data_IF_450081684287
#
_entry.id   IF_450081684287
#
_cell.length_a   1.000
_cell.length_b   1.000
_cell.length_c   1.000
_cell.angle_alpha   90.00
_cell.angle_beta   90.00
_cell.angle_gamma   90.00
#
_symmetry.space_group_name_H-M   'P 1'
#
loop_
_entity.id
_entity.type
_entity.pdbx_description
1 polymer ?
#
# COMPACT_ATOMS: atom_id res chain seq x y z
N UNK A 1 13.40 18.70 27.00
CA UNK A 1 14.09 18.71 25.85
C UNK A 1 14.44 20.73 26.20
N UNK A 2 15.03 20.59 25.47
CA UNK A 2 15.42 22.10 25.09
C UNK A 2 15.47 22.62 23.73
N UNK A 3 13.68 22.89 24.11
CA UNK A 3 13.36 23.76 22.51
C UNK A 3 13.57 24.86 22.78
N UNK A 4 14.05 25.41 21.23
CA UNK A 4 14.48 27.01 21.79
C UNK A 4 12.58 27.51 20.79
N UNK A 5 12.23 28.62 21.65
CA UNK A 5 10.80 29.38 21.22
C UNK A 5 11.45 30.70 20.96
N UNK A 6 10.51 31.03 19.66
CA UNK A 6 11.18 32.41 19.28
C UNK A 6 9.71 33.41 19.24
N UNK A 7 9.69 34.33 20.21
CA UNK A 7 8.20 35.33 20.01
C UNK A 7 8.42 36.56 19.33
N UNK A 8 7.63 36.71 18.56
CA UNK A 8 7.98 38.11 17.82
C UNK A 8 6.61 38.99 18.03
N UNK A 9 6.92 39.71 19.02
CA UNK A 9 6.06 40.91 19.40
C UNK A 9 5.88 42.21 18.94
N UNK A 10 4.39 42.67 18.69
CA UNK A 10 4.62 43.92 17.51
C UNK A 10 4.68 44.81 18.59
N UNK A 11 5.22 45.78 17.79
CA UNK A 11 6.18 47.23 18.33
C UNK A 11 4.87 48.04 18.94
N UNK A 12 3.37 47.95 17.97
CA UNK A 12 2.81 48.73 19.01
C UNK A 12 1.75 48.12 20.34
N UNK A 13 2.22 47.07 21.20
CA UNK A 13 1.13 46.46 22.00
C UNK A 13 1.02 46.66 23.40
N UNK A 14 2.61 47.34 23.44
CA UNK A 14 3.37 48.40 24.92
C UNK A 14 2.86 49.08 24.94
N UNK A 15 1.34 49.80 24.41
CA UNK A 15 1.15 51.35 24.49
C UNK A 15 -0.71 50.49 24.51
N UNK A 16 -1.04 49.65 24.25
CA UNK A 16 -2.66 49.62 23.62
C UNK A 16 -2.58 48.23 24.32
N UNK A 17 -4.17 47.99 25.07
CA UNK A 17 -4.50 46.46 25.15
C UNK A 17 -4.93 45.95 24.40
N UNK A 18 -3.92 44.95 23.45
CA UNK A 18 -4.26 44.31 22.50
C UNK A 18 -3.27 43.12 22.28
N UNK A 19 -3.21 42.34 22.01
CA UNK A 19 -2.41 40.85 22.14
C UNK A 19 -1.25 41.13 21.40
N UNK A 20 -0.43 40.84 22.22
CA UNK A 20 1.50 41.49 21.64
C UNK A 20 1.64 40.42 20.59
N UNK A 21 1.30 39.00 20.82
CA UNK A 21 1.89 37.94 19.99
C UNK A 21 1.18 38.05 18.41
N UNK A 22 1.97 38.55 17.43
CA UNK A 22 1.44 38.55 16.27
C UNK A 22 1.75 36.76 15.76
N UNK A 23 2.58 36.84 16.05
CA UNK A 23 3.21 35.17 15.57
C UNK A 23 3.81 34.42 16.43
N UNK A 24 3.56 33.01 16.59
CA UNK A 24 3.90 32.44 17.47
C UNK A 24 4.88 31.19 16.91
N UNK A 25 6.53 30.72 16.65
CA UNK A 25 6.93 29.94 16.12
C UNK A 25 7.45 29.08 17.11
N UNK A 26 7.34 27.96 17.63
CA UNK A 26 7.76 26.92 17.62
C UNK A 26 8.59 25.75 17.23
N UNK A 27 9.73 25.71 17.46
CA UNK A 27 10.55 24.49 17.10
C UNK A 27 10.97 23.43 18.24
N UNK A 28 11.25 22.11 17.99
CA UNK A 28 11.51 21.44 19.23
C UNK A 28 12.73 20.57 18.38
N UNK A 29 14.20 20.47 19.21
CA UNK A 29 14.71 19.61 19.32
C UNK A 29 13.99 18.42 18.92
N UNK A 30 14.54 17.25 18.47
CA UNK A 30 14.21 15.93 18.40
C UNK A 30 13.81 15.63 20.05
N UNK A 31 12.44 15.00 19.66
CA UNK A 31 11.45 14.42 21.16
C UNK A 31 11.05 12.68 20.65
N UNK A 32 10.53 12.10 22.01
CA UNK A 32 9.88 10.72 21.44
C UNK A 32 8.33 11.10 21.28
N UNK A 33 8.02 10.63 20.29
CA UNK A 33 6.68 10.30 19.69
C UNK A 33 5.38 10.28 20.89
N UNK A 34 6.04 8.98 21.98
CA UNK A 34 5.00 8.97 23.02
C UNK A 34 4.62 10.21 23.94
N UNK A 35 6.14 11.06 24.05
CA UNK A 35 5.55 12.40 24.90
C UNK A 35 5.03 13.06 24.32
N UNK A 36 4.83 13.28 23.31
CA UNK A 36 4.06 14.22 21.87
C UNK A 36 2.99 13.89 22.29
N UNK A 37 2.45 12.47 22.05
CA UNK A 37 0.97 12.21 21.77
C UNK A 37 0.56 12.07 23.82
N UNK A 38 1.90 11.82 24.81
CA UNK A 38 1.13 12.30 26.17
C UNK A 38 0.65 13.60 26.49
N UNK A 39 1.50 15.21 25.70
CA UNK A 39 1.30 16.63 26.17
C UNK A 39 -0.35 16.52 25.43
N UNK A 40 -0.63 15.88 24.17
CA UNK A 40 -1.78 16.30 23.29
C UNK A 40 -2.75 15.95 23.92
N UNK A 41 -2.75 14.47 24.28
CA UNK A 41 -3.87 13.78 25.24
C UNK A 41 -4.42 14.45 26.60
N UNK A 42 -3.27 14.74 27.43
CA UNK A 42 -3.15 16.27 28.61
C UNK A 42 -4.15 17.05 28.30
N UNK A 43 -3.81 17.39 27.18
CA UNK A 43 -4.74 18.82 26.90
C UNK A 43 -6.25 18.83 26.37
N UNK A 44 -6.06 17.73 25.65
CA UNK A 44 -7.42 17.39 24.68
C UNK A 44 -7.46 15.80 24.68
N UNK A 45 -7.99 14.84 25.00
CA UNK A 45 -7.76 13.44 24.69
C UNK A 45 -9.30 12.82 24.00
N UNK A 46 -9.06 11.93 22.93
CA UNK A 46 -9.94 11.20 21.95
C UNK A 46 -9.34 9.55 22.13
N UNK A 47 -10.89 9.00 21.77
CA UNK A 47 -10.64 7.51 21.28
C UNK A 47 -9.14 7.41 20.15
N UNK A 48 -9.61 8.61 19.13
CA UNK A 48 -8.30 8.51 18.18
C UNK A 48 -6.98 8.32 18.63
N UNK A 49 -6.79 9.03 20.02
CA UNK A 49 -5.16 9.32 20.45
C UNK A 49 -5.03 8.15 21.63
N UNK A 50 -6.18 7.62 21.89
CA UNK A 50 -5.90 6.47 22.94
C UNK A 50 -5.58 5.52 21.76
N UNK A 51 -6.02 5.26 21.05
CA UNK A 51 -5.21 3.44 19.78
C UNK A 51 -3.97 4.54 18.96
N UNK A 52 -3.60 5.76 18.91
CA UNK A 52 -2.33 6.43 18.78
C UNK A 52 -1.26 6.24 19.76
N UNK A 53 -1.74 6.18 21.41
CA UNK A 53 -1.04 6.34 22.47
C UNK A 53 -0.95 4.74 22.37
N UNK A 54 -1.55 3.56 22.37
CA UNK A 54 -1.32 2.04 22.20
C UNK A 54 -0.61 1.71 21.51
N UNK A 55 -0.89 1.90 19.83
CA UNK A 55 0.31 1.48 18.63
C UNK A 55 1.51 2.18 18.65
N UNK A 56 1.66 2.87 18.87
CA UNK A 56 2.96 3.47 19.50
C UNK A 56 3.86 2.80 20.25
N UNK A 57 5.10 2.32 19.88
CA UNK A 57 5.69 2.04 20.60
C UNK A 57 7.22 2.61 21.08
N UNK A 58 7.60 3.01 19.41
CA UNK A 58 9.10 4.04 20.35
C UNK A 58 9.12 4.92 18.41
N UNK A 59 9.58 6.04 18.49
CA UNK A 59 9.97 6.88 17.43
C UNK A 59 10.22 7.69 18.12
N UNK A 60 11.29 8.69 17.12
CA UNK A 60 11.57 10.18 17.23
C UNK A 60 10.75 11.25 16.92
N UNK A 61 10.58 12.66 16.97
CA UNK A 61 9.84 13.19 16.29
C UNK A 61 10.24 14.83 16.33
N UNK A 62 10.83 15.36 15.26
CA UNK A 62 11.28 17.28 15.81
C UNK A 62 10.08 18.18 14.80
N UNK A 63 9.41 18.63 15.46
CA UNK A 63 8.14 19.83 15.36
C UNK A 63 8.70 21.34 14.88
N UNK A 64 7.87 21.44 13.75
CA UNK A 64 8.31 22.94 13.72
C UNK A 64 7.21 23.77 13.08
N UNK A 65 6.42 24.38 14.16
CA UNK A 65 4.91 24.75 14.22
C UNK A 65 5.07 26.47 14.19
N UNK A 66 4.48 26.94 12.69
CA UNK A 66 3.74 28.55 13.06
C UNK A 66 2.19 28.54 13.02
N UNK A 67 2.47 29.84 13.96
CA UNK A 67 0.50 29.77 14.52
C UNK A 67 0.93 31.66 13.91
N UNK A 68 -0.24 31.80 13.29
CA UNK A 68 -0.16 33.38 13.39
C UNK A 68 -1.93 33.82 13.96
N UNK A 69 -1.58 34.96 14.87
CA UNK A 69 -2.95 35.26 15.86
C UNK A 69 -3.25 36.86 14.97
N UNK A 70 -4.53 37.03 15.32
CA UNK A 70 -5.13 38.81 14.88
C UNK A 70 -4.67 39.47 15.98
N UNK A 71 -5.12 40.79 16.04
CA UNK A 71 -5.41 41.74 17.36
C UNK A 71 -5.75 41.66 18.23
N UNK A 72 -6.90 40.44 18.76
CA UNK A 72 -7.63 39.84 19.82
C UNK A 72 -7.35 38.78 20.01
N UNK A 73 -6.14 38.12 19.75
CA UNK A 73 -5.21 36.82 20.04
C UNK A 73 -6.02 35.97 19.86
N UNK A 74 -6.80 35.52 18.47
CA UNK A 74 -7.21 34.64 18.11
C UNK A 74 -6.53 33.79 17.13
N UNK A 75 -6.43 33.14 17.15
CA UNK A 75 -5.43 32.10 15.62
C UNK A 75 -6.34 32.60 14.55
N UNK A 76 -5.47 33.31 13.75
CA UNK A 76 -6.34 33.75 12.34
C UNK A 76 -6.72 32.39 11.38
N UNK A 77 -7.97 32.38 11.21
CA UNK A 77 -8.32 31.20 11.01
C UNK A 77 -7.84 30.59 9.33
N UNK A 78 -7.03 29.33 10.01
CA UNK A 78 -6.44 28.54 8.66
C UNK A 78 -5.33 28.88 8.67
N UNK A 79 -4.60 29.86 9.50
CA UNK A 79 -3.32 30.34 8.96
C UNK A 79 -2.29 29.56 10.04
N UNK A 80 -2.00 28.39 9.85
CA UNK A 80 -0.98 27.79 10.36
C UNK A 80 -0.15 26.68 9.65
N UNK A 81 1.18 26.15 9.60
CA UNK A 81 1.91 25.63 9.35
C UNK A 81 2.39 24.74 10.54
N UNK A 82 2.41 23.53 10.21
CA UNK A 82 3.02 22.65 10.66
C UNK A 82 4.26 21.44 10.25
N UNK A 83 5.21 21.56 10.40
CA UNK A 83 6.47 20.59 9.53
C UNK A 83 6.74 19.87 10.44
N UNK A 84 7.04 18.41 10.23
CA UNK A 84 7.75 17.44 11.02
C UNK A 84 8.89 16.54 10.17
N UNK A 85 9.49 16.04 10.62
CA UNK A 85 10.27 15.12 10.86
C UNK A 85 9.76 13.98 11.55
N UNK A 86 9.50 12.68 11.46
CA UNK A 86 9.32 11.48 12.12
C UNK A 86 10.45 10.15 11.48
N UNK A 87 11.48 9.88 12.47
CA UNK A 87 12.77 8.84 12.23
C UNK A 87 11.90 7.79 13.54
N UNK A 88 12.28 6.16 12.79
CA UNK A 88 12.98 5.21 13.20
C UNK A 88 11.31 5.12 13.98
N UNK A 89 10.43 5.70 13.80
CA UNK A 89 8.83 5.61 14.52
C UNK A 89 8.59 3.78 14.19
N UNK A 90 8.37 2.74 15.54
CA UNK A 90 8.28 1.61 15.85
C UNK A 90 6.82 1.52 15.80
N UNK A 91 5.57 1.26 15.37
CA UNK A 91 3.83 0.34 15.60
C UNK A 91 4.10 -1.18 15.77
N UNK A 92 2.89 -0.68 16.57
CA UNK A 92 2.42 -2.72 17.04
C UNK A 92 0.90 -2.30 16.59
N UNK A 93 0.58 -2.90 15.47
CA UNK A 93 -1.27 -2.35 14.91
C UNK A 93 -2.19 -3.78 15.82
N UNK A 94 -3.07 -3.16 15.77
CA UNK A 94 -4.25 -4.11 16.36
C UNK A 94 -4.42 -5.38 16.23
N UNK A 95 -3.63 -6.10 15.21
CA UNK A 95 -3.65 -7.68 14.77
C UNK A 95 -2.14 -7.93 14.94
N UNK A 96 -1.49 -7.50 16.16
CA UNK A 96 -0.19 -7.51 16.00
C UNK A 96 0.84 -7.25 15.43
N UNK A 97 0.35 -7.20 14.27
CA UNK A 97 1.55 -6.58 13.27
C UNK A 97 2.29 -5.49 13.45
N UNK A 98 3.57 -6.11 13.41
CA UNK A 98 4.83 -4.59 13.37
C UNK A 98 5.14 -3.91 12.23
N UNK A 99 5.21 -2.55 12.39
CA UNK A 99 5.52 -1.99 11.47
C UNK A 99 6.78 -1.10 12.00
N UNK A 100 8.14 -1.46 11.22
CA UNK A 100 9.20 -0.84 12.08
C UNK A 100 10.05 0.22 11.00
N UNK A 101 11.07 1.01 12.00
CA UNK A 101 11.86 1.84 10.80
C UNK A 101 11.00 2.78 9.98
N UNK A 102 9.74 3.42 10.20
CA UNK A 102 8.96 4.02 9.37
C UNK A 102 9.57 5.42 10.23
N UNK A 103 9.67 6.22 8.91
CA UNK A 103 10.31 7.29 8.62
C UNK A 103 9.46 7.93 7.65
N UNK A 104 9.43 9.67 8.21
CA UNK A 104 8.87 9.91 7.10
C UNK A 104 8.49 11.43 7.15
N UNK A 105 8.33 12.52 6.44
CA UNK A 105 8.02 14.20 6.96
C UNK A 105 6.64 14.29 6.49
N UNK A 106 6.20 15.26 7.09
CA UNK A 106 4.69 15.89 7.03
C UNK A 106 4.85 17.11 7.28
N UNK A 107 3.97 17.87 6.00
CA UNK A 107 3.39 18.84 6.10
C UNK A 107 1.58 18.98 6.47
N UNK A 108 1.41 19.88 7.76
CA UNK A 108 0.20 20.22 8.07
C UNK A 108 -0.34 22.08 7.97
N UNK A 109 -1.62 21.91 7.30
CA UNK A 109 -2.20 23.11 7.23
C UNK A 109 -3.55 23.38 6.89
N UNK A 110 -3.91 24.12 6.58
CA UNK A 110 -5.11 24.14 6.44
C UNK A 110 -6.35 22.79 5.72
N UNK A 111 -6.65 21.78 6.00
CA UNK A 111 -7.64 20.72 5.54
C UNK A 111 -6.83 20.21 5.25
N UNK A 112 -5.25 20.03 5.08
CA UNK A 112 -4.53 19.02 4.38
C UNK A 112 -3.28 18.44 4.96
N UNK A 113 -2.72 17.36 5.04
CA UNK A 113 -1.50 16.96 5.48
C UNK A 113 -1.22 16.47 4.18
N UNK A 114 0.33 16.38 4.15
CA UNK A 114 1.22 15.63 2.87
C UNK A 114 2.45 14.88 3.50
N UNK A 115 2.07 13.70 3.65
CA UNK A 115 3.55 13.09 3.88
C UNK A 115 4.26 13.12 2.83
N UNK A 116 5.80 12.98 2.40
CA UNK A 116 6.40 12.38 1.85
C UNK A 116 7.94 11.98 2.20
N UNK A 117 8.59 11.77 1.57
CA UNK A 117 10.16 10.99 2.27
C UNK A 117 9.49 9.90 2.74
N UNK A 118 8.54 8.88 2.37
CA UNK A 118 8.06 7.92 3.92
C UNK A 118 8.84 6.63 3.10
N UNK A 119 9.83 6.12 4.38
CA UNK A 119 9.97 4.65 4.37
C UNK A 119 9.92 3.73 5.52
N UNK A 120 9.38 2.61 5.17
CA UNK A 120 9.20 1.69 6.30
C UNK A 120 9.44 0.33 5.88
N UNK A 121 9.95 -0.71 7.08
CA UNK A 121 9.43 -2.45 7.06
C UNK A 121 8.38 -2.26 7.42
N UNK A 122 8.06 -2.77 6.55
CA UNK A 122 6.34 -4.00 6.77
C UNK A 122 6.87 -5.19 7.03
N UNK A 123 6.64 -6.30 8.10
CA UNK A 123 6.76 -7.11 8.35
C UNK A 123 8.26 -8.18 7.08
N UNK A 124 9.03 -7.17 6.99
CA UNK A 124 10.21 -7.52 5.89
C UNK A 124 10.24 -6.70 4.76
N UNK A 125 9.35 -6.48 4.18
CA UNK A 125 8.85 -5.58 3.24
C UNK A 125 9.31 -4.22 3.52
N UNK A 126 10.45 -4.13 2.95
CA UNK A 126 10.64 -2.68 2.54
C UNK A 126 9.81 -1.81 1.39
N UNK A 127 8.88 -0.51 1.95
CA UNK A 127 8.56 -0.16 1.26
C UNK A 127 8.82 1.63 1.43
N UNK A 128 7.97 2.21 0.58
CA UNK A 128 8.69 3.92 0.24
C UNK A 128 7.42 4.42 -0.71
N UNK A 129 7.17 5.64 -0.09
CA UNK A 129 6.24 6.86 -1.17
C UNK A 129 6.78 7.90 -1.07
N UNK A 130 6.33 8.63 -2.65
CA UNK A 130 6.45 9.98 -2.96
C UNK A 130 6.01 10.83 -2.17
N UNK A 131 4.80 10.11 -2.03
CA UNK A 131 3.91 11.53 -1.46
C UNK A 131 2.40 10.71 -1.25
N UNK A 132 2.03 11.11 0.27
CA UNK A 132 0.50 10.46 0.76
C UNK A 132 -0.25 11.90 0.83
N UNK A 133 -1.28 12.41 0.58
CA UNK A 133 -1.72 13.57 0.55
C UNK A 133 -3.14 13.69 1.43
N UNK A 134 -3.72 13.81 2.54
CA UNK A 134 -4.99 13.56 3.13
C UNK A 134 -5.40 15.14 3.27
N UNK A 135 -6.54 15.01 2.33
CA UNK A 135 -7.14 16.32 2.43
C UNK A 135 -8.86 15.87 3.22
N UNK A 136 -8.81 16.65 4.00
CA UNK A 136 -10.20 16.94 4.81
C UNK A 136 -11.69 17.41 4.02
N UNK A 137 -12.16 16.76 4.02
CA UNK A 137 -13.43 16.78 3.44
C UNK A 137 -14.89 16.43 3.98
N UNK A 138 -15.27 17.98 4.56
CA UNK A 138 -16.34 17.68 5.89
C UNK A 138 -16.58 16.92 6.46
N UNK A 139 -16.89 15.87 7.07
CA UNK A 139 -16.64 15.02 7.81
C UNK A 139 -15.89 13.28 7.45
N UNK A 140 -15.17 13.97 6.09
CA UNK A 140 -14.43 12.93 5.46
C UNK A 140 -13.14 13.16 5.27
N UNK A 141 -12.03 12.42 4.95
CA UNK A 141 -10.70 12.44 4.96
C UNK A 141 -10.52 11.81 3.37
N UNK A 142 -10.15 12.16 2.08
CA UNK A 142 -9.57 11.49 1.23
C UNK A 142 -8.05 11.45 1.14
N UNK A 143 -7.85 11.00 0.90
CA UNK A 143 -6.37 9.57 0.88
C UNK A 143 -5.90 9.56 -0.30
N UNK A 144 -4.85 10.03 -0.93
CA UNK A 144 -4.21 9.99 -2.07
C UNK A 144 -2.54 9.84 -2.22
N UNK A 145 -2.10 8.71 -2.75
CA UNK A 145 -0.65 8.78 -2.39
C UNK A 145 -0.29 7.06 -3.35
N UNK A 146 1.04 7.03 -3.44
CA UNK A 146 1.71 5.87 -3.72
C UNK A 146 2.41 5.34 -2.65
N UNK A 147 2.40 3.75 -3.02
CA UNK A 147 3.65 2.88 -2.35
C UNK A 147 4.43 2.47 -3.19
N UNK A 148 5.64 2.35 -3.03
CA UNK A 148 6.54 1.31 -4.37
C UNK A 148 7.18 0.60 -2.77
N UNK A 149 7.86 -0.75 -4.05
CA UNK A 149 8.74 -1.93 -3.22
C UNK A 149 9.80 -1.66 -4.34
N UNK A 150 11.01 -1.78 -3.95
CA UNK A 150 12.04 -1.93 -4.83
C UNK A 150 11.91 -3.86 -4.74
N UNK A 151 12.68 -4.30 -5.94
CA UNK A 151 12.62 -5.58 -6.08
C UNK A 151 13.20 -6.54 -4.30
N UNK A 152 12.37 -7.28 -4.09
CA UNK A 152 12.54 -8.04 -3.03
C UNK A 152 11.69 -9.34 -2.81
N UNK A 153 12.13 -10.52 -2.58
CA UNK A 153 11.83 -11.71 -1.67
C UNK A 153 10.40 -11.48 -1.42
N UNK A 154 9.41 -11.75 -1.22
CA UNK A 154 7.84 -11.27 -0.38
C UNK A 154 7.97 -12.16 0.38
N UNK A 155 7.15 -11.90 1.89
CA UNK A 155 7.33 -12.82 3.20
C UNK A 155 6.28 -13.93 2.87
N UNK A 156 6.36 -14.69 3.13
CA UNK A 156 5.41 -15.49 3.52
C UNK A 156 3.86 -15.13 3.89
N UNK A 157 4.26 -14.73 5.29
CA UNK A 157 3.13 -13.81 6.10
C UNK A 157 2.19 -12.99 4.82
N UNK A 158 2.81 -12.24 4.24
CA UNK A 158 1.89 -10.84 3.61
C UNK A 158 1.64 -11.82 2.51
N UNK A 159 2.39 -13.35 1.75
CA UNK A 159 1.67 -13.86 0.43
C UNK A 159 0.18 -14.29 1.15
N UNK A 160 0.58 -15.19 1.96
CA UNK A 160 -0.78 -15.71 3.00
C UNK A 160 -1.74 -14.47 3.18
N UNK A 161 -1.26 -12.87 3.08
CA UNK A 161 -2.41 -12.37 3.47
C UNK A 161 -3.42 -12.16 2.06
N UNK A 162 -2.73 -12.81 0.94
CA UNK A 162 -3.15 -12.01 -0.38
C UNK A 162 -4.31 -13.47 -1.23
N UNK A 163 -3.25 -14.32 -1.13
CA UNK A 163 -3.06 -15.42 -1.70
C UNK A 163 -3.87 -16.59 -1.43
N UNK A 164 -4.08 -16.71 0.08
CA UNK A 164 -4.45 -17.69 1.21
C UNK A 164 -4.63 -19.11 0.42
N UNK A 165 -5.50 -19.25 -0.46
CA UNK A 165 -6.13 -20.45 -1.32
C UNK A 165 -4.93 -20.91 -1.68
N UNK A 166 -4.19 -20.17 -2.71
CA UNK A 166 -3.06 -20.95 -3.38
C UNK A 166 -1.65 -20.95 -2.75
N UNK A 167 -0.80 -22.24 -3.32
CA UNK A 167 0.54 -22.04 -2.58
C UNK A 167 1.37 -21.82 -3.47
N UNK A 168 1.72 -20.55 -3.40
CA UNK A 168 2.48 -19.81 -4.12
C UNK A 168 3.40 -19.56 -2.76
N UNK A 169 4.53 -19.43 -3.46
CA UNK A 169 6.36 -19.99 -2.61
C UNK A 169 6.92 -19.05 -3.53
N UNK A 170 8.12 -18.31 -2.98
CA UNK A 170 9.38 -17.41 -3.39
C UNK A 170 8.91 -16.42 -3.85
N UNK A 171 8.33 -15.85 -3.98
CA UNK A 171 7.88 -14.76 -4.78
C UNK A 171 8.52 -13.64 -4.57
N UNK A 172 9.26 -12.95 -5.79
CA UNK A 172 10.33 -11.85 -5.88
C UNK A 172 9.57 -11.18 -7.12
N UNK A 173 9.27 -9.88 -6.12
CA UNK A 173 8.78 -8.72 -7.09
C UNK A 173 9.00 -7.59 -6.50
N UNK A 174 9.43 -6.86 -7.89
CA UNK A 174 8.70 -4.86 -7.55
C UNK A 174 7.53 -4.64 -7.54
N UNK A 175 7.04 -3.66 -6.85
CA UNK A 175 5.34 -3.07 -7.34
C UNK A 175 6.01 -1.88 -6.80
N UNK A 176 5.06 -0.64 -7.82
CA UNK A 176 4.26 0.67 -7.87
C UNK A 176 2.99 1.06 -7.69
N UNK A 177 2.48 1.35 -6.72
CA UNK A 177 1.04 1.26 -6.58
C UNK A 177 0.65 2.74 -5.96
N UNK A 178 -0.11 3.09 -7.23
CA UNK A 178 -0.77 4.23 -6.77
C UNK A 178 -2.27 4.02 -5.80
N UNK A 179 -2.71 4.66 -5.09
CA UNK A 179 -3.90 4.35 -4.40
C UNK A 179 -4.98 5.57 -3.63
N UNK A 180 -6.00 5.46 -3.94
CA UNK A 180 -6.91 6.12 -3.29
C UNK A 180 -8.09 5.97 -2.47
N UNK A 181 -8.54 6.45 -1.35
CA UNK A 181 -9.83 5.73 -0.64
C UNK A 181 -10.42 7.23 0.52
N UNK A 182 -11.44 7.11 0.57
CA UNK A 182 -12.09 7.87 1.89
C UNK A 182 -12.03 7.38 3.21
N UNK A 183 -11.67 8.04 4.05
CA UNK A 183 -11.58 8.02 5.73
C UNK A 183 -12.31 8.59 6.20
N UNK A 184 -14.00 8.13 6.86
CA UNK A 184 -14.63 9.14 7.62
C UNK A 184 -14.45 9.08 9.16
N UNK A 185 -14.56 10.42 9.71
CA UNK A 185 -14.43 10.47 11.53
C UNK A 185 -14.41 9.31 12.21
N UNK A 186 -14.98 7.89 12.08
CA UNK A 186 -15.60 6.78 12.44
C UNK A 186 -14.54 5.88 11.86
N UNK A 187 -13.42 6.04 11.38
CA UNK A 187 -12.65 4.97 10.60
C UNK A 187 -13.48 4.20 10.04
N UNK A 188 -14.33 4.39 8.93
CA UNK A 188 -14.96 3.72 7.58
C UNK A 188 -14.26 4.34 6.45
N UNK A 189 -13.54 3.17 6.00
CA UNK A 189 -12.66 3.31 4.96
C UNK A 189 -14.05 3.43 3.37
N UNK A 190 -14.12 3.99 2.52
CA UNK A 190 -15.08 3.88 1.21
C UNK A 190 -13.96 4.58 -0.04
N UNK A 191 -14.81 3.68 -1.39
CA UNK A 191 -14.26 4.78 -2.75
C UNK A 191 -12.62 3.96 -2.62
N UNK A 192 -12.38 2.97 -2.23
CA UNK A 192 -11.19 2.47 -2.73
C UNK A 192 -10.55 2.02 -3.91
N UNK A 193 -9.60 2.29 -4.37
CA UNK A 193 -8.97 2.48 -5.34
C UNK A 193 -7.51 2.24 -5.83
N UNK A 194 -7.34 1.11 -6.11
CA UNK A 194 -5.61 0.72 -6.47
C UNK A 194 -5.48 0.62 -8.13
N UNK A 195 -4.03 1.19 -8.27
CA UNK A 195 -3.47 1.13 -9.47
C UNK A 195 -2.14 0.43 -9.20
N UNK A 196 -2.08 -0.90 -9.28
CA UNK A 196 -0.56 -1.52 -9.16
C UNK A 196 -0.08 -1.94 -10.33
N UNK A 197 1.41 -1.57 -10.48
CA UNK A 197 2.20 -2.00 -11.57
C UNK A 197 3.20 -2.90 -10.32
N UNK A 198 3.44 -4.37 -11.37
CA UNK A 198 3.94 -5.35 -10.55
C UNK A 198 5.18 -5.78 -11.58
N UNK A 199 6.31 -5.63 -11.57
CA UNK A 199 7.02 -7.03 -12.39
C UNK A 199 7.26 -7.85 -10.64
N UNK A 200 7.18 -8.72 -11.12
CA UNK A 200 7.24 -10.63 -11.15
C UNK A 200 8.63 -10.88 -11.76
N UNK A 201 9.53 -11.20 -10.81
CA UNK A 201 10.95 -12.00 -11.36
C UNK A 201 10.22 -13.02 -11.05
N UNK A 202 10.15 -13.72 -10.21
CA UNK A 202 9.51 -15.09 -10.35
C UNK A 202 8.80 -15.74 -8.63
N UNK A 203 7.79 -16.49 -9.12
CA UNK A 203 7.32 -16.91 -7.86
C UNK A 203 6.78 -18.75 -8.34
N UNK A 204 7.01 -19.73 -7.37
CA UNK A 204 6.26 -20.97 -7.57
C UNK A 204 5.10 -21.31 -6.62
N UNK A 205 4.32 -21.86 -8.11
CA UNK A 205 3.08 -22.33 -7.90
C UNK A 205 2.74 -24.04 -7.85
N UNK A 206 2.92 -24.12 -6.46
CA UNK A 206 2.57 -25.82 -6.32
C UNK A 206 0.85 -25.67 -6.23
N UNK A 207 0.19 -26.85 -7.59
CA UNK A 207 -0.47 -26.95 -7.44
C UNK A 207 -0.83 -28.69 -8.25
N UNK A 208 -1.35 -29.53 -6.88
CA UNK A 208 -1.51 -30.56 -6.81
C UNK A 208 -3.41 -30.79 -7.47
N UNK A 209 -3.01 -30.82 -9.22
CA UNK A 209 -4.52 -31.24 -9.68
C UNK A 209 -4.04 -32.17 -10.57
N UNK A 210 -4.35 -33.41 -10.23
CA UNK A 210 -4.38 -34.86 -10.89
C UNK A 210 -5.08 -34.78 -12.47
N UNK A 211 -5.80 -33.67 -12.76
CA UNK A 211 -6.62 -33.45 -14.15
C UNK A 211 -5.46 -32.81 -14.78
N UNK A 212 -4.59 -31.87 -14.51
CA UNK A 212 -3.69 -30.94 -15.43
C UNK A 212 -2.91 -31.84 -16.35
N UNK A 213 -2.98 -33.31 -15.54
CA UNK A 213 -1.77 -33.91 -16.19
C UNK A 213 -2.66 -34.97 -17.50
N UNK A 214 -3.68 -34.92 -17.93
CA UNK A 214 -4.70 -34.94 -18.76
C UNK A 214 -4.21 -34.02 -20.05
N UNK A 215 -4.06 -32.72 -19.29
CA UNK A 215 -3.86 -32.13 -20.33
C UNK A 215 -2.30 -31.93 -20.95
N UNK A 216 -1.20 -31.98 -19.95
CA UNK A 216 -0.09 -31.44 -19.84
C UNK A 216 0.64 -32.77 -19.16
N UNK A 217 0.83 -33.45 -20.17
CA UNK A 217 1.56 -35.03 -19.90
C UNK A 217 2.34 -35.40 -18.89
N UNK A 218 3.71 -34.41 -19.02
CA UNK A 218 4.91 -33.84 -18.26
C UNK A 218 4.60 -32.94 -16.84
N UNK A 219 3.34 -32.84 -16.56
CA UNK A 219 2.87 -31.60 -15.67
C UNK A 219 3.76 -32.38 -14.35
N UNK A 220 4.48 -31.94 -13.34
CA UNK A 220 5.17 -31.90 -12.40
C UNK A 220 4.58 -31.79 -10.71
N UNK A 221 3.21 -31.41 -10.86
CA UNK A 221 2.81 -30.13 -10.36
C UNK A 221 3.04 -29.21 -9.08
N UNK A 222 3.70 -28.27 -10.59
CA UNK A 222 4.60 -27.23 -10.19
C UNK A 222 4.55 -26.13 -10.90
N UNK A 223 4.23 -24.95 -11.07
CA UNK A 223 4.11 -23.97 -12.08
C UNK A 223 5.56 -23.16 -11.60
N UNK A 224 6.49 -22.78 -12.49
CA UNK A 224 7.33 -21.72 -11.89
C UNK A 224 7.25 -20.26 -13.25
N UNK A 225 6.60 -19.29 -12.22
CA UNK A 225 6.54 -17.95 -13.75
C UNK A 225 7.17 -17.10 -13.31
N UNK A 226 8.51 -16.62 -14.46
CA UNK A 226 9.10 -15.47 -14.30
C UNK A 226 9.01 -14.46 -15.51
N UNK A 227 9.66 -13.58 -14.88
CA UNK A 227 9.25 -11.97 -15.71
C UNK A 227 8.10 -11.28 -16.27
N UNK A 228 7.24 -11.39 -15.49
CA UNK A 228 5.89 -10.92 -15.61
C UNK A 228 5.80 -9.74 -15.41
N UNK A 229 4.83 -8.88 -16.29
CA UNK A 229 4.90 -7.41 -16.34
C UNK A 229 3.26 -7.73 -16.13
N UNK A 230 2.50 -7.07 -14.19
CA UNK A 230 1.45 -7.45 -14.03
C UNK A 230 0.86 -5.64 -13.29
N UNK A 231 -0.42 -5.93 -14.21
CA UNK A 231 -1.10 -4.28 -14.04
C UNK A 231 -2.25 -5.38 -13.50
N UNK A 232 -2.81 -4.17 -12.23
CA UNK A 232 -4.02 -4.57 -11.39
C UNK A 232 -4.92 -2.86 -11.05
N UNK A 233 -6.03 -3.13 -11.79
CA UNK A 233 -7.13 -2.17 -10.84
C UNK A 233 -8.17 -2.55 -10.14
N UNK A 234 -8.08 -1.60 -9.70
CA UNK A 234 -9.24 -1.95 -8.36
C UNK A 234 -9.92 -0.77 -7.96
N UNK A 235 -11.10 -0.88 -8.31
CA UNK A 235 -12.14 -0.09 -7.45
C UNK A 235 -13.39 -0.51 -7.01
N UNK A 236 -14.19 -0.90 -8.14
CA UNK A 236 -15.58 -1.98 -7.68
C UNK A 236 -15.64 -3.43 -8.46
N UNK A 237 -14.61 -3.72 -9.15
CA UNK A 237 -14.11 -4.64 -10.20
C UNK A 237 -12.57 -4.64 -9.98
N UNK A 238 -12.09 -5.68 -10.42
CA UNK A 238 -10.85 -6.26 -10.71
C UNK A 238 -10.20 -6.41 -11.43
N UNK A 239 -9.50 -5.34 -12.49
CA UNK A 239 -9.08 -5.88 -14.03
C UNK A 239 -7.43 -6.28 -14.18
N UNK A 240 -7.12 -7.19 -14.22
CA UNK A 240 -5.72 -7.88 -13.84
C UNK A 240 -5.16 -8.35 -15.35
N UNK A 241 -4.64 -7.95 -16.09
CA UNK A 241 -3.73 -7.87 -16.76
C UNK A 241 -2.50 -8.02 -16.85
N UNK A 242 -1.23 -8.86 -17.30
CA UNK A 242 -0.12 -9.15 -17.56
C UNK A 242 0.41 -10.35 -18.72
N UNK A 243 1.55 -10.34 -18.56
CA UNK A 243 2.21 -11.36 -19.73
C UNK A 243 3.65 -11.82 -19.12
N UNK A 244 3.89 -12.74 -19.33
CA UNK A 244 5.48 -13.18 -18.83
C UNK A 244 5.69 -14.71 -19.57
N UNK A 245 6.62 -15.58 -18.80
CA UNK A 245 7.17 -17.19 -19.13
C UNK A 245 6.40 -17.52 -17.81
N UNK A 246 6.41 -19.19 -18.33
CA UNK A 246 5.29 -20.01 -16.99
C UNK A 246 6.71 -21.48 -17.83
N UNK A 247 7.05 -21.68 -16.79
CA UNK A 247 8.01 -23.17 -16.42
C UNK A 247 7.10 -24.28 -16.01
N UNK A 248 7.06 -25.40 -16.88
CA UNK A 248 6.89 -26.70 -16.19
C UNK A 248 7.97 -27.90 -16.42
N UNK A 249 8.59 -28.68 -15.45
CA UNK A 249 9.87 -29.26 -15.62
C UNK A 249 10.76 -28.49 -16.48
N UNK A 250 11.47 -28.74 -17.13
CA UNK A 250 12.68 -27.71 -17.48
C UNK A 250 12.12 -26.98 -19.02
N UNK A 251 10.82 -27.06 -19.29
CA UNK A 251 10.29 -26.17 -20.37
C UNK A 251 9.59 -24.84 -20.04
N UNK A 252 10.03 -24.17 -20.98
CA UNK A 252 9.27 -22.86 -21.01
C UNK A 252 8.52 -22.08 -22.36
N UNK A 253 7.55 -21.42 -22.17
CA UNK A 253 7.01 -20.93 -22.88
C UNK A 253 6.22 -19.89 -21.83
N UNK A 254 5.25 -18.77 -22.86
CA UNK A 254 5.27 -17.59 -22.87
C UNK A 254 2.96 -17.49 -22.45
N UNK A 255 2.89 -16.96 -21.59
CA UNK A 255 1.10 -16.48 -21.40
C UNK A 255 1.32 -15.05 -21.81
N UNK A 256 0.33 -14.48 -22.25
CA UNK A 256 -0.23 -13.67 -21.49
C UNK A 256 -2.12 -13.43 -21.39
N UNK A 257 -2.28 -12.70 -20.56
CA UNK A 257 -3.75 -12.88 -19.84
C UNK A 257 -4.40 -11.04 -19.27
N UNK A 258 -5.87 -11.25 -19.68
CA UNK A 258 -6.26 -10.57 -18.78
C UNK A 258 -7.52 -11.24 -18.42
N UNK A 259 -7.77 -10.87 -17.02
CA UNK A 259 -8.78 -10.98 -16.18
C UNK A 259 -9.24 -10.26 -15.53
N UNK A 260 -10.76 -10.54 -15.10
CA UNK A 260 -11.94 -9.17 -14.85
C UNK A 260 -12.73 -10.03 -14.01
N UNK A 261 -12.64 -9.40 -12.78
CA UNK A 261 -13.33 -10.10 -11.99
C UNK A 261 -14.62 -9.37 -11.55
N UNK A 262 -15.58 -9.21 -11.04
CA UNK A 262 -16.56 -8.66 -10.30
C UNK A 262 -18.25 -9.58 -10.25
N UNK A 263 -18.65 -9.08 -9.37
CA UNK A 263 -19.95 -9.96 -8.61
C UNK A 263 -19.48 -11.77 -8.52
N UNK A 264 -18.43 -12.00 -7.93
CA UNK A 264 -17.71 -13.21 -7.88
C UNK A 264 -17.69 -13.78 -8.84
N UNK A 265 -17.93 -13.07 -10.24
CA UNK A 265 -17.52 -14.25 -11.85
C UNK A 265 -16.41 -13.29 -12.21
N UNK A 266 -15.68 -14.43 -12.75
CA UNK A 266 -14.38 -13.92 -13.77
C UNK A 266 -14.82 -14.56 -15.35
N UNK A 267 -14.05 -13.22 -15.74
CA UNK A 267 -13.80 -13.72 -17.29
C UNK A 267 -12.55 -13.33 -17.15
N UNK A 268 -12.14 -14.71 -18.78
CA UNK A 268 -10.77 -14.90 -18.48
C UNK A 268 -10.16 -14.59 -20.06
N UNK A 269 -9.27 -14.07 -20.78
CA UNK A 269 -8.72 -14.57 -21.59
C UNK A 269 -7.30 -14.36 -21.72
N UNK A 270 -6.74 -15.90 -21.98
CA UNK A 270 -5.75 -16.40 -22.04
C UNK A 270 -4.72 -16.66 -23.29
N UNK A 271 -3.37 -16.10 -23.66
CA UNK A 271 -2.88 -16.04 -24.73
C UNK A 271 -2.01 -16.87 -24.43
N UNK A 272 -1.34 -18.08 -25.02
CA UNK A 272 -0.24 -19.01 -24.80
C UNK A 272 0.47 -19.35 -25.69
N UNK A 273 1.66 -18.95 -26.27
CA UNK A 273 2.55 -18.90 -27.20
C UNK A 273 3.28 -20.21 -26.49
N UNK A 274 3.16 -21.17 -27.46
CA UNK A 274 3.39 -22.92 -27.12
C UNK A 274 4.37 -23.10 -27.53
N UNK A 275 5.87 -23.22 -27.29
CA UNK A 275 6.96 -23.77 -28.62
C UNK A 275 7.20 -24.64 -27.65
N UNK A 276 7.75 -25.42 -26.25
CA UNK A 276 8.46 -25.81 -25.81
C UNK A 276 7.02 -27.41 -25.35
N UNK A 277 5.87 -26.86 -24.48
CA UNK A 277 5.52 -27.44 -23.17
C UNK A 277 4.14 -28.14 -24.42
N UNK A 278 4.16 -30.10 -24.24
CA UNK A 278 3.03 -30.90 -24.97
C UNK A 278 2.15 -30.86 -24.36
N UNK A 279 1.17 -30.60 -25.17
CA UNK A 279 -0.33 -30.67 -24.69
C UNK A 279 -1.11 -31.75 -25.47
N UNK A 280 -2.18 -32.01 -24.67
CA UNK A 280 -2.63 -33.23 -25.29
C UNK A 280 -4.30 -32.23 -24.74
N UNK A 281 -5.59 -32.45 -25.80
CA UNK A 281 -6.76 -31.97 -25.64
C UNK A 281 -7.54 -32.92 -26.19
N UNK A 282 -7.92 -33.99 -25.92
CA UNK A 282 -8.58 -35.59 -25.90
C UNK A 282 -9.99 -35.20 -26.76
N UNK A 283 -10.97 -34.43 -26.35
CA UNK A 283 -12.15 -33.88 -26.87
C UNK A 283 -11.81 -33.56 -28.30
N UNK A 284 -11.09 -32.35 -28.47
CA UNK A 284 -11.10 -32.23 -30.15
C UNK A 284 -9.69 -33.07 -30.62
N UNK A 285 -9.38 -33.55 -30.30
CA UNK A 285 -8.49 -35.35 -30.87
C UNK A 285 -7.04 -34.55 -31.07
N UNK A 286 -6.72 -33.24 -30.49
CA UNK A 286 -5.20 -32.74 -30.62
C UNK A 286 -4.39 -32.81 -29.68
N UNK A 287 -3.19 -33.25 -30.39
CA UNK A 287 -1.53 -33.32 -29.50
C UNK A 287 -1.16 -32.38 -30.31
N UNK A 288 0.05 -32.50 -29.03
CA UNK A 288 1.14 -31.24 -29.93
C UNK A 288 2.39 -31.73 -29.09
N UNK A 289 3.66 -32.28 -29.74
CA UNK A 289 4.30 -32.91 -29.41
C UNK A 289 5.95 -32.09 -29.11
N UNK A 290 6.42 -31.93 -27.87
CA UNK A 290 7.38 -30.97 -27.10
C UNK A 290 8.05 -30.50 -28.46
N UNK A 291 8.52 -29.18 -28.50
CA UNK A 291 9.78 -28.38 -29.66
C UNK A 291 8.86 -28.13 -30.74
N UNK A 292 7.08 -27.81 -30.55
CA UNK A 292 6.49 -27.74 -31.75
C UNK A 292 5.99 -26.63 -31.39
N UNK A 293 5.56 -25.20 -32.43
CA UNK A 293 5.43 -24.57 -32.15
C UNK A 293 3.77 -24.62 -32.41
N UNK A 294 3.40 -23.83 -31.21
CA UNK A 294 1.70 -23.61 -31.57
C UNK A 294 0.97 -22.67 -30.81
N UNK A 295 0.28 -21.76 -31.04
CA UNK A 295 -0.54 -20.80 -30.19
C UNK A 295 -2.03 -21.32 -29.56
N UNK A 296 -2.43 -20.89 -28.50
CA UNK A 296 -3.53 -21.75 -27.73
C UNK A 296 -4.32 -20.07 -27.34
N UNK A 297 -5.68 -20.09 -27.12
CA UNK A 297 -6.46 -18.97 -26.68
C UNK A 297 -7.48 -19.77 -26.23
N UNK A 298 -7.51 -19.53 -24.58
CA UNK A 298 -8.57 -19.79 -23.96
C UNK A 298 -9.50 -18.44 -23.59
N UNK A 299 -10.60 -18.58 -23.81
CA UNK A 299 -11.77 -17.46 -23.73
C UNK A 299 -12.54 -18.51 -22.53
N UNK A 300 -12.97 -17.55 -21.68
CA UNK A 300 -14.80 -18.05 -20.77
C UNK A 300 -14.87 -17.15 -19.67
N UNK A 301 -15.76 -17.51 -18.95
CA UNK A 301 -16.61 -17.11 -17.92
C UNK A 301 -16.54 -17.89 -16.95
N UNK A 302 -16.90 -17.90 -15.55
CA UNK A 302 -16.70 -18.16 -15.00
C UNK A 302 -17.38 -18.08 -13.51
N UNK A 303 -18.63 -18.54 -13.10
CA UNK A 303 -19.39 -18.27 -11.41
C UNK A 303 -18.79 -19.18 -10.78
N UNK A 304 -17.34 -18.81 -10.24
CA UNK A 304 -16.71 -20.12 -9.01
C UNK A 304 -17.08 -19.10 -7.82
N UNK A 305 -17.91 -19.54 -6.54
CA UNK A 305 -17.84 -19.27 -5.55
C UNK A 305 -16.95 -19.13 -4.65
N UNK A 306 -15.20 -19.88 -4.96
CA UNK A 306 -14.41 -20.13 -4.75
C UNK A 306 -12.94 -19.02 -4.55
N UNK A 307 -13.00 -18.07 -5.37
CA UNK A 307 -12.21 -16.51 -5.15
C UNK A 307 -13.33 -16.00 -3.88
N UNK A 308 -12.64 -16.07 -3.12
CA UNK A 308 -13.37 -14.93 -1.56
C UNK A 308 -12.47 -14.54 -1.31
N UNK A 309 -12.14 -13.06 -1.94
CA UNK A 309 -11.18 -11.81 -1.71
C UNK A 309 -12.19 -11.60 -0.61
N UNK A 310 -12.25 -12.12 1.11
CA UNK A 310 -12.83 -11.51 1.91
C UNK A 310 -12.80 -9.88 1.86
N UNK A 311 -13.50 -9.26 2.42
CA UNK A 311 -13.77 -8.20 2.54
C UNK A 311 -12.68 -7.56 3.94
#
# INVERSE_FOLDING_TARGET
SKGSSAIRVGDKSIFIKEFAISNLFFNTNQNKVKKIIKLIRANKDSPQLLILDKIVKDGDIAILAKFNFDDKGKLIRNDYEIISTVNDLSLKLLDKTEVKNLSFSFNYTHKKIRLYKLSSDYSGLKISSDSIIINKQNENFLVKGNLKSLENTIPQEILSIILKDYNFENAVLSSDNDFSFNVSKKFKVSDLKINSKINLKEVNLNFDNKNIKKYIPNFDNNFKFSNHSININYKDKIILNGSGEFQIGDQKDKIKYNLYFKDEKINYDLNFDLNEIPIKIDFINFSKKENIKAKLKIEGKNSNKKIKIKK
#
